data_IF_452521829621
#
_entry.id   IF_452521829621
#
_cell.length_a   1.000
_cell.length_b   1.000
_cell.length_c   1.000
_cell.angle_alpha   90.00
_cell.angle_beta   90.00
_cell.angle_gamma   90.00
#
_symmetry.space_group_name_H-M   'P 1'
#
loop_
_entity.id
_entity.type
_entity.pdbx_description
1 polymer ?
#
# COMPACT_ATOMS: atom_id res chain seq x y z
N UNK A 1 -7.41 -5.03 4.91
CA UNK A 1 -6.95 -6.09 4.73
C UNK A 1 -7.75 -7.14 3.71
N UNK A 2 -7.12 -7.91 3.24
CA UNK A 2 -7.66 -9.05 2.30
C UNK A 2 -8.07 -10.25 2.73
N UNK A 3 -8.92 -10.78 2.46
CA UNK A 3 -10.19 -11.81 2.57
C UNK A 3 -10.35 -12.74 1.54
N UNK A 4 -10.22 -14.12 1.87
CA UNK A 4 -10.60 -15.10 0.75
C UNK A 4 -11.53 -16.09 1.94
N UNK A 5 -12.41 -16.79 1.53
CA UNK A 5 -13.28 -17.76 2.10
C UNK A 5 -12.70 -18.34 3.06
N UNK A 6 -10.88 -18.66 2.93
CA UNK A 6 -10.01 -19.68 3.73
C UNK A 6 -8.94 -18.84 4.51
N UNK A 7 -8.50 -17.04 3.93
CA UNK A 7 -7.34 -17.00 4.63
C UNK A 7 -7.99 -15.05 4.83
N UNK A 8 -7.06 -14.84 6.09
CA UNK A 8 -7.68 -13.36 6.36
C UNK A 8 -6.23 -12.68 6.36
N UNK A 9 -5.63 -11.48 5.89
CA UNK A 9 -4.28 -11.06 5.75
C UNK A 9 -4.53 -9.54 6.04
N UNK A 10 -3.39 -9.11 7.00
CA UNK A 10 -3.53 -7.47 7.13
C UNK A 10 -2.26 -7.14 6.35
N UNK A 11 -2.41 -5.80 5.52
CA UNK A 11 -1.02 -5.17 6.03
C UNK A 11 -1.13 -4.08 6.42
N UNK A 12 0.39 -4.20 7.27
CA UNK A 12 0.38 -2.83 8.06
C UNK A 12 -0.67 -3.10 9.07
N UNK A 13 0.11 -2.14 10.24
CA UNK A 13 -0.68 -2.24 11.34
C UNK A 13 -0.57 -0.23 12.07
N UNK A 14 -0.91 0.56 11.12
CA UNK A 14 -0.58 1.53 12.25
C UNK A 14 -1.38 2.14 12.94
N UNK A 15 -2.88 1.88 12.66
CA UNK A 15 -3.31 2.47 13.32
C UNK A 15 -3.87 1.55 15.09
N UNK A 16 -4.19 2.68 16.48
CA UNK A 16 -4.24 1.72 17.68
C UNK A 16 -5.58 0.39 17.39
N UNK A 17 -5.60 -0.38 18.17
CA UNK A 17 -6.49 -1.45 18.50
C UNK A 17 -8.11 -0.79 18.59
N UNK A 18 -8.27 -0.18 18.82
CA UNK A 18 -9.86 0.51 19.17
C UNK A 18 -9.81 1.08 17.90
N UNK A 19 -9.13 1.98 17.37
CA UNK A 19 -9.70 3.04 15.87
C UNK A 19 -9.47 1.18 14.96
N UNK A 20 -8.72 0.64 14.77
CA UNK A 20 -8.98 -0.69 13.60
C UNK A 20 -10.02 -1.83 13.71
N UNK A 21 -10.57 -1.90 15.14
CA UNK A 21 -11.82 -2.39 14.99
C UNK A 21 -12.83 -1.85 14.93
N UNK A 22 -13.23 -0.30 15.22
CA UNK A 22 -13.99 0.98 14.97
C UNK A 22 -13.94 0.69 13.20
N UNK A 23 -12.95 0.45 12.38
CA UNK A 23 -12.69 0.62 10.92
C UNK A 23 -13.25 -0.10 10.74
N UNK A 24 -13.28 -1.57 10.66
CA UNK A 24 -13.61 -3.06 10.33
C UNK A 24 -14.95 -3.35 10.72
N UNK A 25 -16.00 -2.76 11.97
CA UNK A 25 -16.97 -2.81 12.21
C UNK A 25 -17.95 -2.02 11.15
N UNK A 26 -17.30 -0.32 10.99
CA UNK A 26 -18.19 0.31 9.85
C UNK A 26 -18.00 -0.30 8.97
N UNK A 27 -17.41 -1.65 7.86
CA UNK A 27 -17.30 -1.80 7.13
C UNK A 27 -18.34 -3.36 7.33
N UNK A 28 -18.47 -3.59 8.04
CA UNK A 28 -19.33 -4.90 8.49
C UNK A 28 -18.26 -5.92 9.17
N UNK A 29 -17.08 -6.05 8.78
CA UNK A 29 -16.09 -7.00 9.13
C UNK A 29 -16.15 -7.46 10.56
N UNK A 30 -16.30 -8.11 11.09
CA UNK A 30 -15.87 -9.09 12.45
C UNK A 30 -14.87 -9.91 11.77
N UNK A 31 -13.95 -9.63 12.97
CA UNK A 31 -12.34 -10.43 12.41
C UNK A 31 -11.91 -10.80 13.74
N UNK A 32 -11.97 -12.48 13.83
CA UNK A 32 -11.67 -13.25 14.90
C UNK A 32 -10.35 -13.66 15.04
N UNK A 33 -9.89 -14.13 13.71
CA UNK A 33 -8.55 -14.40 13.70
C UNK A 33 -7.91 -13.87 12.39
N UNK A 34 -6.23 -14.31 11.91
CA UNK A 34 -5.64 -13.69 10.96
C UNK A 34 -4.45 -15.02 10.67
N UNK A 35 -4.72 -15.17 9.49
CA UNK A 35 -3.49 -15.65 9.05
C UNK A 35 -2.12 -14.87 8.82
N UNK A 36 -1.95 -13.88 8.66
CA UNK A 36 -0.75 -13.38 8.89
C UNK A 36 -1.07 -11.77 8.72
N UNK A 37 -0.29 -11.15 9.18
CA UNK A 37 0.40 -9.54 9.49
C UNK A 37 1.38 -9.65 8.77
N UNK A 38 1.21 -8.78 7.58
CA UNK A 38 2.45 -8.49 6.63
C UNK A 38 3.06 -7.09 6.84
N UNK A 39 4.41 -6.26 7.28
CA UNK A 39 4.60 -5.18 7.38
C UNK A 39 5.49 -4.89 5.92
N UNK A 40 4.88 -3.93 5.48
CA UNK A 40 5.64 -3.19 4.24
C UNK A 40 7.33 -2.14 4.45
N UNK A 41 7.28 -1.99 6.07
CA UNK A 41 8.45 -1.37 6.15
C UNK A 41 8.21 -0.70 8.16
N UNK A 42 9.42 0.09 8.25
CA UNK A 42 8.89 0.11 10.17
C UNK A 42 8.79 1.24 10.77
N UNK A 43 8.27 2.12 9.08
CA UNK A 43 7.68 3.67 9.81
C UNK A 43 6.35 3.26 10.94
N UNK A 44 6.45 4.56 11.65
CA UNK A 44 5.42 4.92 12.95
C UNK A 44 3.92 4.40 12.24
N UNK A 45 3.71 5.17 11.22
CA UNK A 45 2.40 5.40 10.60
C UNK A 45 2.00 3.81 9.94
N UNK A 46 2.68 2.50 9.69
CA UNK A 46 2.91 1.77 8.85
C UNK A 46 2.85 0.59 10.30
N UNK A 47 3.44 0.83 11.89
CA UNK A 47 4.05 -0.31 12.46
C UNK A 47 2.76 0.38 14.24
N UNK A 48 2.47 1.39 14.28
CA UNK A 48 2.46 2.14 15.49
C UNK A 48 1.17 0.87 16.31
N UNK A 49 0.27 0.30 15.53
CA UNK A 49 -0.78 -0.76 15.79
C UNK A 49 -0.01 -2.40 16.49
N UNK A 50 1.06 -2.34 15.62
CA UNK A 50 1.58 -3.82 15.49
C UNK A 50 1.50 -4.80 16.74
N UNK A 51 2.06 -3.90 17.65
CA UNK A 51 2.48 -4.47 19.51
C UNK A 51 0.82 -5.05 19.59
N UNK A 52 -0.82 -4.12 19.63
CA UNK A 52 -1.59 -4.59 19.86
C UNK A 52 -2.31 -5.53 19.26
N UNK A 53 -2.11 -5.11 17.80
CA UNK A 53 -2.75 -6.66 17.03
C UNK A 53 -2.13 -7.76 17.12
N UNK A 54 -1.01 -7.86 17.51
CA UNK A 54 -0.01 -9.70 17.47
C UNK A 54 -0.44 -9.63 18.75
N UNK A 55 -1.05 -9.04 19.88
CA UNK A 55 -1.31 -9.35 20.79
C UNK A 55 -2.84 -9.55 20.60
N UNK A 56 -3.63 -9.20 20.10
CA UNK A 56 -4.83 -10.08 20.19
C UNK A 56 -5.50 -10.99 19.36
N UNK A 57 -4.58 -11.07 17.89
CA UNK A 57 -5.09 -12.13 16.77
C UNK A 57 -3.51 -12.94 16.82
N UNK A 58 -3.08 -13.07 17.46
CA UNK A 58 -2.10 -13.75 17.34
C UNK A 58 -1.58 -14.30 16.03
N UNK A 59 -1.30 -13.75 15.02
CA UNK A 59 -1.15 -14.28 14.19
C UNK A 59 0.76 -14.30 13.58
N UNK A 60 1.13 -15.05 12.51
CA UNK A 60 2.39 -15.10 12.41
C UNK A 60 2.61 -13.95 11.14
N UNK A 61 3.70 -13.26 11.76
CA UNK A 61 4.37 -11.75 11.37
C UNK A 61 5.34 -12.00 10.17
N UNK A 62 5.17 -11.71 8.79
CA UNK A 62 5.80 -11.55 7.80
C UNK A 62 6.18 -10.05 7.75
N UNK A 63 7.77 -10.21 7.57
CA UNK A 63 8.59 -9.32 7.28
C UNK A 63 10.07 -9.02 7.06
N UNK A 64 10.56 -8.09 6.10
CA UNK A 64 11.83 -8.05 5.97
C UNK A 64 12.72 -8.14 7.42
N UNK A 65 14.16 -8.79 7.14
CA UNK A 65 15.10 -8.80 8.23
C UNK A 65 15.50 -7.86 8.91
N UNK A 66 15.91 -6.73 7.75
CA UNK A 66 16.62 -5.40 7.89
C UNK A 66 14.82 -4.53 8.72
N UNK A 67 13.51 -4.58 8.37
CA UNK A 67 12.86 -4.20 8.57
C UNK A 67 12.24 -4.56 10.26
N UNK A 68 12.22 -5.52 10.56
CA UNK A 68 12.08 -6.40 11.71
C UNK A 68 13.50 -6.13 12.80
N UNK A 69 14.18 -5.96 12.25
CA UNK A 69 15.76 -4.84 12.92
C UNK A 69 15.47 -3.78 13.33
N UNK A 70 15.07 -2.78 12.48
CA UNK A 70 14.84 -1.49 12.86
C UNK A 70 13.41 -1.56 13.43
N UNK A 71 12.31 -2.42 13.84
CA UNK A 71 11.41 -2.35 14.34
C UNK A 71 11.65 -2.80 16.18
N UNK A 72 12.63 -3.59 16.15
CA UNK A 72 13.38 -3.98 17.48
C UNK A 72 13.64 -2.60 18.34
N UNK A 73 13.90 -1.81 17.33
CA UNK A 73 14.72 -0.57 17.97
C UNK A 73 13.68 0.41 18.21
N UNK A 74 12.67 0.38 17.67
CA UNK A 74 11.48 1.52 18.29
C UNK A 74 10.18 1.03 19.01
N UNK A 75 9.90 -0.32 18.78
CA UNK A 75 8.72 -0.81 19.45
C UNK A 75 9.28 -1.43 20.79
N UNK A 76 8.42 -1.57 21.61
CA UNK A 76 8.71 -1.84 23.03
C UNK A 76 9.44 -3.52 23.24
N UNK A 77 10.15 -3.61 23.82
CA UNK A 77 10.64 -5.14 24.26
C UNK A 77 9.18 -6.20 24.04
N UNK A 78 8.48 -5.57 24.72
CA UNK A 78 6.67 -6.51 24.53
C UNK A 78 6.54 -6.98 23.33
N UNK A 79 6.63 -6.39 22.18
CA UNK A 79 6.38 -7.14 20.71
C UNK A 79 6.85 -8.51 20.94
N UNK A 80 8.59 -8.73 20.91
CA UNK A 80 9.01 -9.86 20.73
C UNK A 80 7.98 -10.83 21.99
N UNK A 81 7.46 -11.09 22.80
CA UNK A 81 6.61 -11.71 24.26
C UNK A 81 5.03 -12.39 23.00
N UNK A 82 4.62 -11.04 22.31
CA UNK A 82 3.54 -11.53 21.58
C UNK A 82 3.69 -11.79 20.20
N UNK A 83 4.88 -12.28 19.39
CA UNK A 83 4.60 -12.88 18.14
C UNK A 83 4.84 -14.33 18.94
N UNK A 84 3.88 -14.91 17.44
CA UNK A 84 3.99 -16.33 17.73
C UNK A 84 4.76 -17.21 16.59
N UNK A 85 5.12 -15.92 15.50
CA UNK A 85 6.40 -16.49 14.47
C UNK A 85 6.94 -15.20 13.69
N UNK A 86 8.17 -15.18 13.79
CA UNK A 86 8.55 -14.54 12.52
C UNK A 86 8.97 -15.58 11.28
N UNK A 87 8.10 -14.76 10.25
CA UNK A 87 8.59 -15.73 9.04
C UNK A 87 9.31 -14.63 8.52
N UNK A 88 11.17 -14.34 8.06
CA UNK A 88 11.53 -14.00 7.50
C UNK A 88 11.19 -14.19 6.31
N UNK A 89 10.67 -12.52 5.29
CA UNK A 89 10.83 -12.80 3.80
C UNK A 89 11.56 -11.66 3.55
N UNK A 90 11.85 -12.30 1.85
CA UNK A 90 13.27 -11.26 1.46
C UNK A 90 12.42 -10.62 -0.15
N UNK A 91 13.03 -9.32 -0.27
CA UNK A 91 12.26 -8.49 -1.82
C UNK A 91 12.62 -9.29 -3.39
N UNK A 92 11.49 -9.21 -3.38
CA UNK A 92 11.50 -10.45 -4.34
C UNK A 92 11.19 -11.62 -4.57
N UNK A 93 10.61 -11.94 -3.09
CA UNK A 93 10.28 -13.61 -2.73
C UNK A 93 9.33 -13.42 -3.12
N UNK A 94 8.75 -15.25 -3.79
CA UNK A 94 7.00 -15.46 -3.75
C UNK A 94 7.19 -16.49 -2.21
N UNK A 95 5.76 -16.46 -1.88
CA UNK A 95 5.77 -17.36 -0.89
C UNK A 95 4.09 -17.02 -1.19
N UNK A 96 3.44 -18.54 0.14
CA UNK A 96 1.92 -18.57 0.23
C UNK A 96 1.48 -18.34 1.27
N UNK A 97 0.28 -18.02 1.71
CA UNK A 97 0.05 -17.93 3.27
C UNK A 97 -1.95 -18.86 2.69
N UNK A 98 -1.75 -19.66 3.19
CA UNK A 98 -3.37 -20.19 2.97
C UNK A 98 -3.27 -20.12 1.33
N UNK A 99 -4.37 -19.74 0.62
CA UNK A 99 -4.82 -20.04 -0.44
C UNK A 99 -4.84 -18.82 -1.51
N UNK A 100 -3.82 -17.68 -0.74
CA UNK A 100 -2.90 -16.35 -1.47
C UNK A 100 -1.49 -16.44 -1.64
N UNK A 101 -1.29 -16.94 -2.71
CA UNK A 101 0.06 -16.76 -3.11
C UNK A 101 0.53 -14.83 -3.05
N UNK A 102 2.10 -14.62 -2.61
CA UNK A 102 2.33 -13.66 -1.96
C UNK A 102 3.39 -13.22 -2.79
N UNK A 103 3.56 -12.09 -3.53
CA UNK A 103 5.08 -11.59 -3.61
C UNK A 103 5.22 -10.43 -3.10
N UNK A 104 6.35 -10.36 -2.86
CA UNK A 104 7.17 -8.83 -2.17
C UNK A 104 7.87 -8.35 -2.93
N UNK A 105 7.63 -7.04 -3.29
CA UNK A 105 8.45 -6.06 -4.16
C UNK A 105 8.93 -4.96 -4.03
N UNK A 106 10.56 -4.94 -4.03
CA UNK A 106 11.10 -3.84 -3.62
C UNK A 106 10.56 -2.44 -3.96
N UNK A 107 10.83 -1.38 -3.02
CA UNK A 107 9.95 -0.15 -3.12
C UNK A 107 11.33 0.22 -2.83
N UNK A 108 11.68 2.00 -3.46
CA UNK A 108 12.53 2.92 -3.42
C UNK A 108 11.73 4.11 -2.62
N UNK A 109 12.18 3.48 -1.23
CA UNK A 109 11.65 4.30 -0.05
C UNK A 109 12.73 4.44 1.22
N UNK A 110 12.65 5.71 2.08
CA UNK A 110 13.57 5.89 3.19
C UNK A 110 13.66 5.17 4.06
N UNK A 111 13.69 3.69 4.30
CA UNK A 111 13.09 3.19 5.40
C UNK A 111 14.12 1.39 5.15
N UNK A 112 14.42 0.63 6.16
CA UNK A 112 15.21 -0.03 6.35
C UNK A 112 15.76 -1.29 5.28
N UNK A 113 14.40 -2.05 4.64
CA UNK A 113 14.29 -2.74 3.39
C UNK A 113 12.80 -2.89 2.93
N UNK A 114 12.39 -1.31 2.69
CA UNK A 114 10.59 -1.07 1.81
C UNK A 114 10.60 -2.22 0.80
N UNK A 115 9.28 -2.99 1.19
CA UNK A 115 8.37 -3.55 0.31
C UNK A 115 7.24 -3.10 0.50
N UNK A 116 6.74 -3.37 -1.03
CA UNK A 116 5.10 -3.58 -1.49
C UNK A 116 4.46 -4.95 -1.85
N UNK A 117 3.63 -4.94 -1.97
CA UNK A 117 3.36 -6.50 -2.07
C UNK A 117 2.14 -6.54 -3.54
N UNK A 118 2.22 -7.62 -4.04
CA UNK A 118 1.04 -8.41 -4.77
C UNK A 118 0.23 -9.92 -4.56
N UNK A 119 -0.72 -9.85 -4.24
CA UNK A 119 -1.58 -11.03 -4.00
C UNK A 119 -2.36 -11.55 -4.75
N UNK A 120 -2.48 -12.91 -5.00
CA UNK A 120 -2.91 -13.96 -6.35
C UNK A 120 -3.56 -14.92 -5.66
N UNK A 121 -4.86 -15.23 -5.87
CA UNK A 121 -5.91 -16.26 -5.52
C UNK A 121 -6.94 -16.49 -6.59
N UNK A 122 -7.30 -17.65 -6.99
CA UNK A 122 -8.20 -18.03 -7.88
C UNK A 122 -8.17 -17.34 -9.23
N UNK A 123 -7.12 -16.93 -9.89
CA UNK A 123 -7.07 -16.25 -11.11
C UNK A 123 -6.91 -14.59 -10.42
N UNK A 124 -7.18 -14.46 -9.55
CA UNK A 124 -7.61 -12.32 -8.89
C UNK A 124 -6.13 -11.94 -8.74
N UNK A 125 -5.69 -11.18 -9.42
CA UNK A 125 -4.78 -10.02 -8.18
C UNK A 125 -4.89 -8.86 -7.82
N UNK A 126 -4.28 -8.69 -6.77
CA UNK A 126 -3.90 -7.36 -6.19
C UNK A 126 -2.57 -7.28 -5.77
N UNK A 127 -2.58 -5.67 -5.99
CA UNK A 127 -1.33 -5.33 -5.59
C UNK A 127 -1.44 -4.03 -4.63
N UNK A 128 -0.63 -3.78 -3.57
CA UNK A 128 -0.45 -2.49 -2.73
C UNK A 128 0.90 -2.09 -2.79
N UNK A 129 1.29 -1.13 -3.09
CA UNK A 129 2.37 -0.44 -3.58
C UNK A 129 2.58 0.90 -2.82
N UNK A 130 2.53 1.48 -1.63
CA UNK A 130 3.00 2.98 -1.24
C UNK A 130 4.34 2.70 -0.77
N UNK A 131 4.68 4.24 -0.57
CA UNK A 131 5.52 4.56 0.02
C UNK A 131 6.87 4.52 -0.92
N UNK A 132 6.81 5.22 -2.16
CA UNK A 132 8.07 5.01 -2.89
C UNK A 132 7.85 6.19 -3.38
N UNK A 133 8.97 6.78 -4.14
CA UNK A 133 9.43 8.33 -4.20
C UNK A 133 8.98 7.78 -6.07
N UNK A 134 9.45 7.03 -6.98
CA UNK A 134 9.16 6.71 -8.28
C UNK A 134 9.16 5.24 -8.53
N UNK A 135 8.16 4.71 -9.65
CA UNK A 135 7.39 3.04 -9.63
C UNK A 135 8.83 2.62 -10.66
N UNK A 136 9.76 1.87 -9.63
CA UNK A 136 10.36 1.06 -10.51
C UNK A 136 10.14 0.25 -11.87
N UNK A 137 10.91 0.01 -13.01
CA UNK A 137 10.37 -0.31 -14.15
C UNK A 137 9.66 -1.92 -13.41
N UNK A 138 10.66 -3.37 -12.65
CA UNK A 138 10.13 -4.32 -12.15
C UNK A 138 8.63 -4.41 -11.59
N UNK A 139 8.42 -2.76 -10.67
CA UNK A 139 7.29 -2.95 -9.59
C UNK A 139 5.72 -3.01 -11.33
N UNK A 140 6.23 -1.39 -12.26
CA UNK A 140 5.43 -1.39 -13.36
C UNK A 140 4.87 -2.82 -14.23
N UNK A 141 5.51 -3.58 -14.16
CA UNK A 141 5.71 -4.82 -14.91
C UNK A 141 4.63 -5.75 -13.86
N UNK A 142 4.92 -5.96 -12.92
CA UNK A 142 3.81 -6.89 -12.02
C UNK A 142 2.72 -5.92 -11.92
N UNK A 143 2.63 -5.07 -11.64
CA UNK A 143 1.19 -4.04 -11.54
C UNK A 143 0.47 -4.30 -13.21
N UNK A 144 0.83 -5.15 -14.31
CA UNK A 144 0.29 -4.96 -15.79
C UNK A 144 -0.87 -5.68 -15.95
N UNK A 145 -0.66 -7.25 -14.59
CA UNK A 145 -1.65 -8.38 -14.25
C UNK A 145 -2.66 -8.09 -13.47
N UNK A 146 -3.14 -7.06 -12.76
CA UNK A 146 -3.56 -6.52 -11.77
C UNK A 146 -4.95 -6.44 -12.30
N UNK A 147 -6.07 -7.06 -11.32
CA UNK A 147 -6.84 -6.44 -11.14
C UNK A 147 -7.52 -5.25 -10.10
N UNK A 148 -6.76 -5.44 -8.80
CA UNK A 148 -6.70 -4.44 -8.20
C UNK A 148 -5.87 -3.42 -7.84
N UNK A 149 -5.37 -2.17 -8.00
CA UNK A 149 -4.10 -1.95 -7.55
C UNK A 149 -4.43 -0.42 -6.84
N UNK A 150 -3.55 -0.66 -5.37
CA UNK A 150 -3.61 0.22 -4.14
C UNK A 150 -2.18 1.25 -4.39
N UNK A 151 -2.28 2.30 -4.87
CA UNK A 151 -1.00 3.03 -5.47
C UNK A 151 -0.78 4.50 -4.60
N UNK A 152 0.17 4.68 -4.31
CA UNK A 152 0.53 6.22 -4.10
C UNK A 152 -0.07 6.65 -4.60
N UNK A 153 -0.56 8.15 -4.62
CA UNK A 153 -0.75 9.37 -4.62
C UNK A 153 -0.48 10.46 -3.57
N UNK A 154 0.22 10.62 -3.40
CA UNK A 154 1.06 11.46 -2.04
C UNK A 154 0.77 12.67 -2.11
N UNK A 155 1.40 13.29 -2.95
CA UNK A 155 1.07 15.07 -2.79
C UNK A 155 0.83 15.65 -4.17
N UNK A 156 0.74 16.68 -4.15
CA UNK A 156 0.56 17.90 -5.57
C UNK A 156 1.96 18.54 -5.44
N UNK A 157 2.49 18.90 -6.83
CA UNK A 157 3.69 19.67 -6.26
C UNK A 157 3.70 20.99 -5.94
N UNK A 158 2.54 21.70 -6.54
CA UNK A 158 2.35 23.01 -5.84
C UNK A 158 1.93 23.44 -4.84
N UNK A 159 0.86 22.48 -4.02
CA UNK A 159 0.57 22.27 -2.67
C UNK A 159 1.76 21.87 -1.89
N UNK A 160 2.77 21.09 -1.89
CA UNK A 160 4.09 20.59 -1.98
C UNK A 160 5.12 21.73 -1.53
N UNK A 161 5.07 22.46 -2.63
CA UNK A 161 6.07 24.00 -2.93
C UNK A 161 5.67 25.28 -1.88
N UNK A 162 4.44 25.56 -1.41
CA UNK A 162 3.89 26.32 -1.06
C UNK A 162 3.52 26.01 0.49
N UNK A 163 3.38 24.68 0.77
CA UNK A 163 2.71 24.07 1.80
C UNK A 163 3.62 24.74 2.99
N UNK A 164 3.51 24.05 4.46
CA UNK A 164 3.75 24.65 5.54
C UNK A 164 5.14 23.69 6.04
N UNK A 165 5.47 22.36 5.11
CA UNK A 165 6.61 21.79 5.50
C UNK A 165 7.82 22.49 5.52
N UNK A 166 9.04 22.55 6.36
CA UNK A 166 10.66 22.90 5.92
C UNK A 166 11.09 22.33 4.88
N UNK A 167 12.23 23.12 4.45
CA UNK A 167 12.82 22.65 2.83
C UNK A 167 13.29 21.17 3.12
N UNK A 168 14.20 20.84 4.03
CA UNK A 168 14.47 19.81 4.26
C UNK A 168 13.29 18.58 4.36
N UNK A 169 12.45 18.55 4.42
CA UNK A 169 11.39 17.74 4.52
C UNK A 169 10.65 17.66 3.01
N UNK A 170 10.38 19.01 2.30
CA UNK A 170 9.95 19.06 0.84
C UNK A 170 11.06 18.50 0.46
N UNK A 171 12.40 18.89 0.25
CA UNK A 171 13.48 17.94 -0.13
C UNK A 171 13.24 16.31 -0.66
N UNK A 172 12.99 15.62 1.23
CA UNK A 172 12.99 14.52 1.20
C UNK A 172 12.05 13.74 0.28
N UNK A 173 10.26 14.26 1.12
CA UNK A 173 9.13 13.86 -0.07
C UNK A 173 9.62 14.05 -1.92
N UNK A 174 10.05 15.17 -1.71
CA UNK A 174 10.19 14.63 -3.85
C UNK A 174 11.58 14.04 -4.01
N UNK A 175 12.50 13.58 -3.15
CA UNK A 175 13.33 12.45 -3.54
C UNK A 175 13.34 11.75 -3.76
N UNK A 176 14.70 10.74 -4.69
CA UNK A 176 13.62 9.23 -5.46
C UNK A 176 13.23 8.12 -4.21
N UNK A 177 13.52 8.74 -2.75
CA UNK A 177 12.92 7.77 -1.44
C UNK A 177 12.15 8.23 -1.36
N UNK A 178 11.75 9.10 -1.40
CA UNK A 178 10.39 10.16 -0.87
C UNK A 178 9.07 8.98 -1.14
N UNK A 179 8.05 10.17 -1.88
CA UNK A 179 6.42 9.54 -2.14
C UNK A 179 6.59 10.17 -3.72
N UNK A 180 5.53 9.49 -4.10
CA UNK A 180 4.55 9.90 -5.40
C UNK A 180 4.03 10.45 -5.64
N UNK A 181 4.44 11.90 -5.87
CA UNK A 181 3.26 13.49 -6.33
C UNK A 181 2.50 12.31 -7.41
N UNK A 182 0.92 13.32 -7.36
CA UNK A 182 0.03 13.26 -8.36
C UNK A 182 0.63 13.47 -9.81
N UNK A 183 1.68 14.01 -10.16
CA UNK A 183 1.92 14.14 -11.62
C UNK A 183 2.74 12.65 -12.05
N UNK A 184 3.54 12.12 -11.09
CA UNK A 184 4.17 10.98 -11.47
C UNK A 184 3.26 9.86 -11.67
N UNK A 185 1.91 9.85 -10.55
CA UNK A 185 0.82 8.80 -11.08
C UNK A 185 0.34 9.11 -12.17
N UNK A 186 -0.16 10.18 -12.55
CA UNK A 186 -0.70 10.88 -14.18
C UNK A 186 0.29 10.87 -15.26
N UNK A 187 1.38 10.03 -15.18
CA UNK A 187 2.93 10.14 -16.10
C UNK A 187 2.37 8.23 -16.17
N UNK A 188 2.36 7.98 -15.23
CA UNK A 188 1.87 6.32 -15.32
C UNK A 188 0.75 6.04 -15.47
N UNK A 189 -0.17 6.58 -15.69
CA UNK A 189 -1.55 6.27 -15.70
C UNK A 189 -2.11 6.76 -17.89
N UNK A 190 -1.50 7.86 -17.60
CA UNK A 190 -1.44 8.14 -19.27
C UNK A 190 -0.77 7.27 -20.11
N UNK A 191 0.05 6.98 -19.82
CA UNK A 191 0.95 5.42 -20.20
C UNK A 191 0.67 4.00 -20.82
N UNK A 192 0.44 4.19 -22.09
CA UNK A 192 0.14 2.99 -22.70
C UNK A 192 0.60 1.70 -23.56
N UNK A 193 1.97 1.96 -22.84
CA UNK A 193 3.29 1.11 -22.72
C UNK A 193 2.63 -0.69 -22.47
N UNK A 194 2.92 -1.60 -23.80
CA UNK A 194 2.55 -2.90 -23.41
C UNK A 194 2.88 -3.68 -22.03
N UNK A 195 4.25 -2.91 -21.99
CA UNK A 195 5.11 -4.43 -20.86
C UNK A 195 4.95 -3.09 -19.82
N UNK A 196 4.63 -1.77 -19.45
CA UNK A 196 5.33 -0.94 -18.98
C UNK A 196 4.15 -0.05 -18.12
N UNK A 197 3.21 0.55 -19.18
CA UNK A 197 2.26 1.09 -18.97
C UNK A 197 1.12 0.44 -18.13
N UNK A 198 0.24 1.59 -17.95
CA UNK A 198 -0.91 1.00 -16.95
C UNK A 198 -1.83 0.37 -17.21
N UNK A 199 -2.34 -0.44 -16.45
CA UNK A 199 -3.73 -1.72 -17.48
C UNK A 199 -4.51 -1.48 -17.26
N UNK A 200 -5.26 -1.17 -18.78
CA UNK A 200 -6.52 -0.59 -18.60
C UNK A 200 -7.82 -1.66 -18.46
N UNK A 201 -7.02 -2.97 -17.76
CA UNK A 201 -8.15 -4.11 -17.70
C UNK A 201 -8.29 -3.57 -15.70
N UNK A 202 -7.75 -3.11 -15.46
CA UNK A 202 -7.86 -3.15 -13.93
C UNK A 202 -9.18 -2.66 -13.44
N UNK A 203 -10.08 -3.47 -12.38
CA UNK A 203 -11.14 -3.44 -11.87
C UNK A 203 -11.27 -2.16 -10.86
N UNK A 204 -10.21 -2.01 -10.53
CA UNK A 204 -10.28 -0.85 -8.98
C UNK A 204 -9.08 -0.36 -9.30
N UNK A 205 -8.71 0.88 -9.36
CA UNK A 205 -7.65 1.77 -9.26
C UNK A 205 -7.60 2.69 -7.68
N UNK A 206 -7.49 2.32 -6.76
CA UNK A 206 -7.48 3.14 -5.35
C UNK A 206 -6.31 3.86 -5.22
N UNK A 207 -6.06 4.90 -5.39
CA UNK A 207 -5.19 6.35 -5.19
C UNK A 207 -5.53 6.06 -3.28
N UNK A 208 -4.32 6.11 -2.82
CA UNK A 208 -3.83 5.96 -1.18
C UNK A 208 -2.35 6.47 -0.99
N UNK A 209 -2.65 6.75 0.25
CA UNK A 209 -1.26 7.37 0.90
C UNK A 209 -1.46 8.82 0.87
N UNK A 210 -2.38 9.61 0.65
CA UNK A 210 -2.09 11.02 0.08
C UNK A 210 -1.82 12.00 1.72
N UNK A 211 -0.78 13.44 1.09
CA UNK A 211 -0.84 13.96 2.15
C UNK A 211 -1.59 14.47 2.58
N UNK A 212 -1.86 14.76 4.05
CA UNK A 212 -2.92 15.92 5.11
C UNK A 212 -2.84 17.11 4.31
N UNK A 213 -1.49 18.15 4.46
CA UNK A 213 -1.17 19.15 4.19
C UNK A 213 -0.81 19.63 2.76
N UNK A 214 -0.06 18.55 2.08
CA UNK A 214 0.31 18.40 0.67
C UNK A 214 -0.82 18.01 -0.47
N UNK A 215 -1.57 17.71 0.00
CA UNK A 215 -2.72 17.10 -1.21
C UNK A 215 -4.24 17.10 -0.77
N UNK A 216 -5.03 17.17 -1.37
CA UNK A 216 -6.40 16.76 -0.89
C UNK A 216 -6.85 15.39 -1.97
N UNK A 217 -8.30 14.72 -1.63
CA UNK A 217 -8.95 13.75 -2.47
C UNK A 217 -9.20 14.29 -3.89
N UNK A 218 -9.56 15.60 -3.91
CA UNK A 218 -10.58 16.25 -5.06
C UNK A 218 -9.18 16.63 -6.22
N UNK A 219 -7.58 17.02 -5.71
CA UNK A 219 -6.77 17.20 -6.21
C UNK A 219 -6.28 15.86 -6.88
N UNK A 220 -6.22 14.90 -6.19
CA UNK A 220 -5.31 13.65 -6.56
C UNK A 220 -6.29 12.95 -8.26
N UNK A 221 -7.85 13.32 -7.43
CA UNK A 221 -8.92 12.44 -8.55
C UNK A 221 -9.19 12.76 -9.54
N UNK A 222 -8.82 13.95 -9.81
CA UNK A 222 -8.82 15.49 -10.80
C UNK A 222 -7.64 14.84 -11.82
N UNK A 223 -6.66 14.79 -10.97
CA UNK A 223 -4.90 14.43 -11.75
C UNK A 223 -5.36 12.92 -12.48
N UNK A 224 -5.94 12.10 -11.70
CA UNK A 224 -5.78 11.08 -12.33
C UNK A 224 -6.84 10.65 -13.39
N UNK A 225 -7.98 10.75 -13.51
CA UNK A 225 -9.09 11.52 -14.57
C UNK A 225 -8.37 11.95 -15.61
N UNK A 226 -7.81 13.12 -15.56
CA UNK A 226 -7.30 13.67 -16.61
C UNK A 226 -6.01 12.87 -17.39
N UNK A 227 -5.39 12.28 -16.54
CA UNK A 227 -4.26 11.36 -16.72
C UNK A 227 -4.88 10.46 -17.80
N UNK A 228 -5.98 9.92 -17.69
CA UNK A 228 -6.72 8.42 -17.91
C UNK A 228 -7.41 8.74 -19.27
N UNK A 229 -8.28 9.77 -19.02
CA UNK A 229 -8.59 10.63 -20.33
C UNK A 229 -7.53 10.84 -21.76
N UNK A 230 -6.66 11.28 -21.38
CA UNK A 230 -5.76 11.30 -22.46
C UNK A 230 -5.25 9.93 -23.00
N UNK A 231 -5.72 8.82 -23.01
CA UNK A 231 -5.57 7.19 -22.92
C UNK A 231 -5.92 7.28 -24.60
N UNK A 232 -5.39 6.24 -25.35
CA UNK A 232 -6.11 6.11 -26.83
C UNK A 232 -7.56 4.85 -26.70
N UNK A 233 -8.33 5.35 -27.14
CA UNK A 233 -9.65 4.75 -27.30
C UNK A 233 -9.51 3.29 -27.09
N UNK A 234 -8.63 2.44 -27.85
CA UNK A 234 -8.67 1.17 -27.31
C UNK A 234 -7.98 0.70 -25.94
N UNK A 235 -7.22 1.61 -25.49
CA UNK A 235 -6.49 1.14 -24.08
C UNK A 235 -7.59 2.56 -23.01
N UNK A 236 -8.20 2.81 -23.19
CA UNK A 236 -9.60 3.75 -22.41
C UNK A 236 -9.66 2.94 -20.90
N UNK A 237 -9.80 3.32 -19.86
CA UNK A 237 -9.93 3.07 -18.20
C UNK A 237 -11.41 2.80 -18.21
N UNK A 238 -11.97 1.44 -18.13
CA UNK A 238 -13.20 1.08 -17.51
C UNK A 238 -13.57 1.02 -16.15
N UNK A 239 -12.33 0.78 -15.90
CA UNK A 239 -12.73 0.31 -13.92
C UNK A 239 -12.80 1.73 -12.87
N UNK A 240 -13.32 1.22 -11.99
CA UNK A 240 -13.50 2.57 -10.69
C UNK A 240 -12.19 3.04 -10.27
N UNK A 241 -12.11 3.90 -10.23
CA UNK A 241 -10.98 4.94 -9.71
C UNK A 241 -11.65 5.32 -8.35
N UNK A 242 -11.10 5.03 -7.20
CA UNK A 242 -11.24 5.46 -6.05
C UNK A 242 -10.70 5.90 -5.00
N UNK A 243 -10.75 7.19 -4.00
CA UNK A 243 -9.37 7.52 -3.52
C UNK A 243 -9.47 7.07 -2.05
N UNK A 244 -8.38 6.66 -1.44
CA UNK A 244 -8.85 5.95 0.31
C UNK A 244 -8.17 7.49 1.21
N UNK A 245 -9.49 7.26 2.29
CA UNK A 245 -9.38 8.66 2.81
C UNK A 245 -8.84 7.92 4.40
N UNK A 246 -7.91 9.12 4.86
CA UNK A 246 -7.18 8.43 6.55
C UNK A 246 -8.01 8.65 7.54
N UNK A 247 -9.26 9.13 7.17
CA UNK A 247 -10.18 9.45 8.49
C UNK A 247 -11.45 7.96 8.29
N UNK A 248 -11.74 7.63 7.31
CA UNK A 248 -12.69 6.68 6.90
C UNK A 248 -12.40 5.26 6.09
N UNK A 249 -12.75 4.10 6.87
CA UNK A 249 -12.53 3.25 5.94
C UNK A 249 -13.02 3.13 4.76
N UNK A 250 -12.66 2.72 3.85
CA UNK A 250 -13.04 2.81 1.94
C UNK A 250 -14.32 1.41 2.46
N UNK A 251 -15.47 1.37 0.87
CA UNK A 251 -16.46 -0.25 1.20
C UNK A 251 -15.26 -1.18 0.99
N UNK A 252 -15.63 -2.61 1.40
CA UNK A 252 -15.10 -3.87 1.14
C UNK A 252 -15.09 -3.63 -0.56
N UNK A 253 -14.32 -3.98 -1.71
CA UNK A 253 -13.99 -4.19 -2.69
C UNK A 253 -14.03 -5.76 -2.83
N UNK A 254 -15.12 -6.44 -3.89
CA UNK A 254 -15.26 -7.58 -4.34
C UNK A 254 -14.58 -7.97 -5.86
N UNK A 255 -13.89 -8.92 -5.61
CA UNK A 255 -12.91 -9.25 -6.78
C UNK A 255 -13.52 -10.60 -7.67
#
# INVERSE_FOLDING_TARGET
>A
MLETERTRLIVDCGLGKRETLARLAAIEKNVDHLDGILITHEHIDHCNGLPQMLGMWKAPLYVTGATMEALRRTLPETLEKRLRGIEGIEAGQQFAIGDIEVHALRLPHDAADPIGFTFRTNGTKVAIVTDLGYLPTHVKVHLREVDCVILESNHDLEMLKVGPYPWLVKQRVLSKYGHLSNHAVSEYLADADEVTGFNEKVRYLVLAHLSQENNNPYTAEISAKEALSRRPAEHAFAGELLIASQEKPMRTLEL
#
